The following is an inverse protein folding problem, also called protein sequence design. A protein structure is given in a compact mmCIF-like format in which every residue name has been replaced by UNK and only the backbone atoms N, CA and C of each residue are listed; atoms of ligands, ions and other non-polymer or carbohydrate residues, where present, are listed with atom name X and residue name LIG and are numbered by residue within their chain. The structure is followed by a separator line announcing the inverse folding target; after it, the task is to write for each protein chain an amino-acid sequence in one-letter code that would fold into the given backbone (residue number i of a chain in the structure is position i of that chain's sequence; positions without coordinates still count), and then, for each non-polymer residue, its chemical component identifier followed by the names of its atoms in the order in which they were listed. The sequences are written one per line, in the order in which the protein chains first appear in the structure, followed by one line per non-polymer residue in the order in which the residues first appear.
data_IF_752202033252
#
_entry.id   IF_752202033252
#
_cell.length_a   1.000
_cell.length_b   1.000
_cell.length_c   1.000
_cell.angle_alpha   90.00
_cell.angle_beta   90.00
_cell.angle_gamma   90.00
#
_symmetry.space_group_name_H-M   'P 1'
#
loop_
_entity.id
_entity.type
_entity.pdbx_description
1 polymer ?
#
# COMPACT_ATOMS: atom_id res chain seq x y z
N UNK A 1 -21.63 39.89 20.77
CA UNK A 1 -21.29 39.68 19.19
C UNK A 1 -20.22 38.04 19.38
N UNK A 2 -20.01 38.26 21.17
CA UNK A 2 -19.06 36.76 21.08
C UNK A 2 -20.08 35.54 21.13
N UNK A 3 -20.82 35.50 21.17
CA UNK A 3 -21.60 34.01 21.40
C UNK A 3 -22.48 34.01 19.73
N UNK A 4 -22.00 35.01 19.27
CA UNK A 4 -22.77 34.86 17.41
C UNK A 4 -21.47 34.29 16.82
N UNK A 5 -20.07 35.38 17.41
CA UNK A 5 -19.61 34.81 16.45
C UNK A 5 -18.95 32.86 17.13
N UNK A 6 -18.95 32.47 18.38
CA UNK A 6 -19.09 30.93 18.65
C UNK A 6 -19.91 30.22 18.21
N UNK A 7 -21.29 30.11 17.65
CA UNK A 7 -22.17 30.29 16.60
C UNK A 7 -21.87 29.84 15.25
N UNK A 8 -21.24 30.82 14.58
CA UNK A 8 -20.76 30.96 13.46
C UNK A 8 -19.35 30.20 13.31
N UNK A 9 -18.33 30.26 13.91
CA UNK A 9 -17.37 29.41 14.29
C UNK A 9 -17.50 27.95 14.26
N UNK A 10 -18.37 27.72 15.36
CA UNK A 10 -18.93 26.22 15.27
C UNK A 10 -19.53 25.37 14.38
N UNK A 11 -20.34 26.47 13.42
CA UNK A 11 -21.01 25.68 12.12
C UNK A 11 -19.90 25.35 11.14
N UNK A 12 -18.82 26.33 10.90
CA UNK A 12 -17.87 26.32 10.32
C UNK A 12 -16.83 24.78 10.37
N UNK A 13 -16.75 24.63 11.35
CA UNK A 13 -15.66 23.82 12.05
C UNK A 13 -16.50 22.25 12.16
N UNK A 14 -17.61 22.08 12.02
CA UNK A 14 -18.61 21.18 11.71
C UNK A 14 -18.96 20.65 10.10
N UNK A 15 -18.66 21.63 9.22
CA UNK A 15 -18.81 22.00 7.65
C UNK A 15 -16.96 21.23 7.57
N UNK A 16 -16.46 21.79 8.24
CA UNK A 16 -14.46 21.12 7.69
C UNK A 16 -14.26 20.05 8.12
N UNK A 17 -15.72 19.33 8.49
CA UNK A 17 -14.83 17.34 9.23
C UNK A 17 -14.98 16.19 7.79
N UNK A 18 -15.13 16.90 6.38
CA UNK A 18 -15.12 16.21 5.39
C UNK A 18 -14.39 15.87 4.56
N UNK A 19 -13.63 17.20 4.37
CA UNK A 19 -12.71 17.70 3.16
C UNK A 19 -11.16 17.10 3.35
N UNK A 20 -10.74 17.43 4.77
CA UNK A 20 -9.10 16.61 4.92
C UNK A 20 -9.26 15.21 4.48
N UNK A 21 -10.68 14.56 5.26
CA UNK A 21 -11.01 13.14 5.15
C UNK A 21 -10.55 12.37 3.77
N UNK A 22 -11.40 12.85 2.84
CA UNK A 22 -11.73 12.72 1.31
C UNK A 22 -10.29 12.64 0.77
N UNK A 23 -9.58 14.17 0.76
CA UNK A 23 -8.32 14.36 0.24
C UNK A 23 -7.17 13.80 0.75
N UNK A 24 -7.14 13.29 1.81
CA UNK A 24 -5.83 12.29 2.11
C UNK A 24 -6.67 10.56 2.13
N UNK A 25 -7.73 10.54 1.84
CA UNK A 25 -8.20 9.14 1.27
C UNK A 25 -7.59 9.07 -0.15
N UNK A 26 -8.30 9.83 -0.69
CA UNK A 26 -7.85 10.19 -2.33
C UNK A 26 -5.66 9.98 -2.73
N UNK A 27 -5.72 10.52 -1.97
CA UNK A 27 -4.05 10.72 -2.29
C UNK A 27 -3.47 9.74 -1.93
N UNK A 28 -3.84 9.58 -0.59
CA UNK A 28 -2.91 7.44 0.21
C UNK A 28 -3.75 6.72 -0.55
N UNK A 29 -4.72 6.47 -1.07
CA UNK A 29 -5.08 5.57 -2.37
C UNK A 29 -4.24 5.28 -3.50
N UNK A 30 -3.90 6.54 -4.09
CA UNK A 30 -3.32 6.98 -5.25
C UNK A 30 -2.04 6.49 -4.99
N UNK A 31 -1.28 6.92 -3.53
CA UNK A 31 0.16 6.75 -3.47
C UNK A 31 0.48 5.17 -3.08
N UNK A 32 -0.38 4.53 -2.62
CA UNK A 32 -0.65 3.06 -2.21
C UNK A 32 -0.33 2.33 -3.85
N UNK A 33 -1.43 2.64 -4.38
CA UNK A 33 -2.01 1.68 -6.36
C UNK A 33 -0.81 2.32 -6.69
N UNK A 34 -0.18 3.33 -6.84
CA UNK A 34 1.54 3.05 -7.58
C UNK A 34 2.18 2.56 -7.23
N UNK A 35 2.46 2.01 -5.78
CA UNK A 35 3.70 1.66 -4.51
C UNK A 35 3.42 0.18 -5.14
N UNK A 36 2.35 -0.60 -5.21
CA UNK A 36 2.11 -1.74 -5.52
C UNK A 36 1.96 -2.63 -6.72
N UNK A 37 2.57 -1.79 -8.06
CA UNK A 37 2.31 -1.92 -9.15
C UNK A 37 4.05 -2.61 -9.52
N UNK A 38 5.03 -2.21 -8.77
CA UNK A 38 6.34 -3.00 -8.78
C UNK A 38 6.22 -4.05 -8.64
N UNK A 39 5.65 -4.19 -6.92
CA UNK A 39 5.79 -5.24 -5.94
C UNK A 39 5.24 -6.28 -7.11
N UNK A 40 3.60 -6.10 -7.57
CA UNK A 40 2.74 -7.36 -8.06
C UNK A 40 3.42 -7.57 -9.16
N UNK A 41 4.59 -6.68 -10.31
CA UNK A 41 5.29 -7.01 -11.24
C UNK A 41 6.24 -7.83 -11.30
N UNK A 42 6.62 -7.96 -10.18
CA UNK A 42 8.29 -8.64 -9.60
C UNK A 42 8.17 -10.07 -8.77
N UNK A 43 6.24 -10.24 -8.45
CA UNK A 43 5.99 -11.07 -7.65
C UNK A 43 5.73 -12.26 -9.02
N UNK A 44 4.94 -11.45 -10.25
CA UNK A 44 4.19 -12.32 -11.14
C UNK A 44 5.62 -13.01 -12.38
N UNK A 45 6.70 -12.46 -11.67
CA UNK A 45 8.02 -12.65 -12.68
C UNK A 45 8.56 -13.76 -11.91
N UNK A 46 8.77 -13.78 -10.75
CA UNK A 46 9.08 -14.87 -9.51
C UNK A 46 8.64 -15.84 -9.74
N UNK A 47 6.97 -16.00 -9.17
CA UNK A 47 6.43 -17.05 -9.62
C UNK A 47 6.45 -17.88 -10.65
N UNK A 48 6.37 -17.38 -12.09
CA UNK A 48 6.47 -18.04 -13.28
C UNK A 48 7.99 -18.59 -13.66
N UNK A 49 8.87 -17.99 -13.30
CA UNK A 49 10.29 -18.35 -13.31
C UNK A 49 10.73 -19.67 -12.21
N UNK A 50 9.95 -19.28 -11.18
CA UNK A 50 9.81 -20.64 -10.27
C UNK A 50 9.21 -22.07 -10.55
N UNK A 51 8.09 -21.10 -11.04
CA UNK A 51 7.06 -22.84 -11.57
C UNK A 51 8.15 -23.60 -12.65
N UNK A 52 8.50 -22.75 -13.62
CA UNK A 52 9.28 -22.79 -15.13
C UNK A 52 10.27 -24.12 -14.32
N UNK A 53 11.34 -23.56 -13.21
CA UNK A 53 11.94 -24.35 -12.31
C UNK A 53 11.68 -25.19 -12.16
N UNK A 54 10.80 -25.65 -10.98
CA UNK A 54 10.12 -26.54 -10.57
C UNK A 54 9.66 -27.55 -11.63
N UNK A 55 9.30 -27.59 -12.81
CA UNK A 55 8.65 -28.32 -14.01
C UNK A 55 10.16 -28.86 -14.57
N UNK A 56 10.87 -28.27 -14.45
CA UNK A 56 11.94 -28.87 -15.25
C UNK A 56 12.72 -29.51 -14.33
N UNK A 57 13.38 -28.94 -13.17
CA UNK A 57 13.73 -30.15 -11.82
C UNK A 57 13.16 -29.72 -10.69
N UNK A 58 12.21 -31.31 -10.96
CA UNK A 58 10.92 -31.68 -9.80
C UNK A 58 11.92 -31.63 -8.37
N UNK A 59 13.13 -32.28 -8.43
CA UNK A 59 14.49 -32.46 -7.44
C UNK A 59 15.11 -31.79 -6.57
N UNK A 60 14.56 -30.35 -7.39
CA UNK A 60 15.22 -28.92 -6.73
C UNK A 60 13.57 -28.31 -6.06
N UNK A 61 12.69 -28.77 -6.30
CA UNK A 61 11.29 -27.68 -6.12
C UNK A 61 11.46 -27.61 -4.65
N UNK A 62 12.08 -27.91 -3.79
CA UNK A 62 12.22 -27.50 -2.27
C UNK A 62 12.99 -26.41 -2.40
N UNK A 63 14.06 -26.86 -2.53
CA UNK A 63 15.29 -25.36 -2.60
C UNK A 63 14.46 -24.42 -3.68
N UNK A 64 13.71 -24.24 -4.96
CA UNK A 64 13.53 -23.52 -5.61
C UNK A 64 12.09 -22.49 -4.78
N UNK A 65 11.44 -22.96 -4.13
CA UNK A 65 9.99 -22.19 -3.22
C UNK A 65 10.79 -21.94 -2.04
N UNK A 66 12.15 -22.06 -1.35
CA UNK A 66 12.89 -21.28 -0.59
C UNK A 66 13.06 -19.88 -1.58
N UNK A 67 13.65 -20.21 -2.27
CA UNK A 67 14.28 -18.81 -2.55
C UNK A 67 13.29 -18.10 -3.91
N UNK A 68 12.54 -18.71 -3.75
CA UNK A 68 11.06 -17.84 -4.70
C UNK A 68 10.69 -16.88 -3.14
N UNK A 69 10.62 -17.70 -2.32
CA UNK A 69 9.34 -16.53 -0.71
C UNK A 69 10.17 -15.99 -0.48
N UNK A 70 11.62 -15.77 -0.55
CA UNK A 70 13.12 -15.06 0.11
C UNK A 70 12.31 -13.34 -1.40
N UNK A 71 12.41 -14.22 -2.43
CA UNK A 71 12.47 -13.19 -3.39
C UNK A 71 11.31 -12.50 -3.31
N UNK A 72 10.06 -13.22 -3.05
CA UNK A 72 8.32 -12.28 -3.11
C UNK A 72 9.02 -11.38 -1.77
N UNK A 73 9.66 -12.02 -0.97
CA UNK A 73 9.56 -11.12 0.58
C UNK A 73 10.39 -9.69 0.11
N UNK A 74 11.59 -10.19 -0.10
CA UNK A 74 12.38 -8.95 -0.70
C UNK A 74 11.57 -7.97 -1.54
N UNK A 75 10.60 -8.21 -2.80
CA UNK A 75 9.89 -8.02 -4.01
C UNK A 75 8.92 -6.75 -3.24
N UNK A 76 7.73 -7.59 -2.04
CA UNK A 76 6.92 -6.71 -1.04
C UNK A 76 7.67 -6.20 0.06
N UNK A 77 8.56 -5.98 0.39
CA UNK A 77 9.71 -4.81 1.28
C UNK A 77 9.15 -3.73 0.65
N UNK A 78 9.16 -3.11 -0.07
CA UNK A 78 9.44 -1.83 -1.24
C UNK A 78 8.10 -1.45 -1.28
N UNK A 79 6.50 -2.43 -1.66
CA UNK A 79 5.39 -2.40 -1.06
C UNK A 79 4.67 -1.71 -0.24
N UNK A 80 5.15 -2.28 1.24
CA UNK A 80 5.05 -2.00 2.33
C UNK A 80 5.61 -1.05 3.20
N UNK A 81 6.65 -0.38 2.21
CA UNK A 81 7.27 1.00 2.45
C UNK A 81 6.01 2.16 1.94
N UNK A 82 5.12 1.74 1.04
CA UNK A 82 4.11 2.52 0.54
C UNK A 82 2.83 2.79 1.39
N UNK A 83 2.41 1.12 1.49
CA UNK A 83 1.59 0.89 2.50
C UNK A 83 1.86 1.43 4.37
N UNK A 84 3.05 1.56 4.94
CA UNK A 84 3.04 2.53 5.91
C UNK A 84 3.01 4.06 5.69
N UNK A 85 3.46 4.93 4.38
CA UNK A 85 2.89 5.96 3.79
C UNK A 85 1.43 6.46 3.90
N UNK A 86 0.66 5.44 3.24
CA UNK A 86 -0.92 5.35 3.28
C UNK A 86 -1.16 5.18 4.85
N UNK A 87 -1.11 4.79 5.57
CA UNK A 87 -1.29 4.71 7.03
C UNK A 87 -1.10 6.14 7.55
N UNK A 88 0.42 6.80 7.24
CA UNK A 88 0.65 7.65 8.07
C UNK A 88 -0.18 8.84 7.19
N UNK A 89 -0.01 9.08 6.34
CA UNK A 89 -1.09 10.12 5.83
C UNK A 89 -2.66 9.88 6.23
N UNK A 90 -3.30 8.56 6.33
CA UNK A 90 -4.54 8.73 6.66
C UNK A 90 -4.92 9.00 8.15
N UNK A 91 -3.72 8.53 8.96
CA UNK A 91 -4.21 8.78 10.36
C UNK A 91 -3.30 9.25 11.09
N UNK A 92 -2.12 10.51 10.66
CA UNK A 92 -1.23 11.04 11.30
C UNK A 92 -1.87 12.58 11.17
#
# INVERSE_FOLDING_TARGET
MEALSKIVKAAADAAAGDEKNIAAAGSAGFAYGLAAIGPGIGIGIIFGSAIEAMARQPEAAGMVRTTMFLGIAFTEALALIGFVVFILLKYA
#
